data_IF_523328175936
#
_entry.id   IF_523328175936
#
_cell.length_a   1.000
_cell.length_b   1.000
_cell.length_c   1.000
_cell.angle_alpha   90.00
_cell.angle_beta   90.00
_cell.angle_gamma   90.00
#
_symmetry.space_group_name_H-M   'P 1'
#
loop_
_entity.id
_entity.type
_entity.pdbx_description
1 polymer ?
#
# COMPACT_ATOMS: atom_id res chain seq x y z
N UNK A 1 -15.28 15.10 -19.38
CA UNK A 1 -14.16 15.67 -20.00
C UNK A 1 -13.25 14.62 -20.18
N UNK A 2 -12.72 14.12 -21.57
CA UNK A 2 -11.89 12.97 -22.40
C UNK A 2 -11.66 11.92 -21.79
N UNK A 3 -11.86 10.86 -21.80
CA UNK A 3 -11.07 9.43 -21.87
C UNK A 3 -10.08 9.79 -22.94
N UNK A 4 -8.65 9.20 -22.58
CA UNK A 4 -7.08 9.03 -22.78
C UNK A 4 -6.72 10.21 -22.68
N UNK A 5 -6.18 10.53 -21.31
CA UNK A 5 -4.67 11.22 -21.25
C UNK A 5 -4.31 9.85 -21.33
N UNK A 6 -2.98 9.86 -22.20
CA UNK A 6 -2.00 8.53 -22.01
C UNK A 6 -1.41 8.65 -20.80
N UNK A 7 -1.27 7.84 -20.21
CA UNK A 7 -0.77 7.96 -19.05
C UNK A 7 0.76 8.44 -19.02
N UNK A 8 1.34 9.60 -19.27
CA UNK A 8 2.29 9.90 -19.62
C UNK A 8 3.10 9.57 -18.01
N UNK A 9 3.90 8.99 -17.97
CA UNK A 9 5.40 8.42 -17.38
C UNK A 9 6.20 9.27 -17.69
N UNK A 10 6.69 10.54 -17.37
CA UNK A 10 8.07 11.17 -17.93
C UNK A 10 9.36 10.21 -16.82
N UNK A 11 10.39 10.74 -16.98
CA UNK A 11 11.33 10.23 -16.64
C UNK A 11 11.36 10.16 -15.18
N UNK A 12 10.87 11.02 -14.01
CA UNK A 12 10.60 11.05 -13.00
C UNK A 12 10.01 9.88 -12.03
N UNK A 13 9.02 9.58 -12.73
CA UNK A 13 8.22 8.73 -12.54
C UNK A 13 8.40 7.67 -13.21
N UNK A 14 8.79 7.55 -14.20
CA UNK A 14 9.87 6.25 -14.81
C UNK A 14 10.60 5.71 -13.81
N UNK A 15 11.98 6.23 -13.48
CA UNK A 15 12.70 6.05 -12.49
C UNK A 15 12.41 5.24 -10.86
N UNK A 16 11.39 6.49 -11.01
CA UNK A 16 10.84 5.55 -9.52
C UNK A 16 10.20 4.37 -9.13
N UNK A 17 8.97 4.33 -10.74
CA UNK A 17 8.54 2.63 -10.82
C UNK A 17 10.13 1.71 -10.73
N UNK A 18 11.17 2.09 -11.54
CA UNK A 18 11.60 1.50 -11.57
C UNK A 18 12.52 1.02 -10.25
N UNK A 19 13.20 1.65 -9.45
CA UNK A 19 13.63 1.91 -7.97
C UNK A 19 12.64 1.11 -6.90
N UNK A 20 11.37 1.26 -7.36
CA UNK A 20 10.61 0.90 -6.15
C UNK A 20 9.98 -0.57 -6.25
N UNK A 21 9.27 -0.52 -7.95
CA UNK A 21 8.67 -1.60 -8.31
C UNK A 21 9.79 -3.21 -8.61
N UNK A 22 10.65 -2.84 -9.38
CA UNK A 22 11.26 -3.91 -9.77
C UNK A 22 12.19 -3.92 -8.80
N UNK A 23 13.07 -2.72 -8.09
CA UNK A 23 13.94 -2.72 -7.21
C UNK A 23 15.42 -3.64 -7.89
N UNK A 24 16.32 -2.71 -8.64
CA UNK A 24 17.30 -3.19 -9.06
C UNK A 24 18.28 -3.32 -8.28
N UNK A 25 19.77 -3.91 -8.77
CA UNK A 25 21.07 -3.68 -7.33
C UNK A 25 21.28 -2.08 -6.93
N UNK A 26 21.67 -1.55 -8.06
CA UNK A 26 21.66 0.07 -7.91
C UNK A 26 20.47 0.75 -7.38
N UNK A 27 20.41 1.47 -6.21
CA UNK A 27 19.24 1.70 -5.57
C UNK A 27 20.34 3.07 -5.29
N UNK A 28 19.25 4.29 -5.43
CA UNK A 28 19.19 5.48 -4.72
C UNK A 28 19.73 5.83 -3.19
N UNK A 29 20.49 6.80 -3.19
CA UNK A 29 21.26 6.77 -2.10
C UNK A 29 20.59 7.88 -1.08
N UNK A 30 19.52 8.71 -1.50
CA UNK A 30 19.09 9.61 -0.82
C UNK A 30 17.26 10.02 -1.01
N UNK A 31 16.51 10.28 -0.11
CA UNK A 31 15.10 10.22 -0.10
C UNK A 31 15.07 10.81 -1.59
N UNK A 32 13.74 10.64 -2.37
CA UNK A 32 13.01 11.49 -2.98
C UNK A 32 12.65 12.40 -2.45
N UNK A 33 12.84 13.94 -2.87
CA UNK A 33 11.91 15.37 -2.13
C UNK A 33 10.74 15.37 -2.44
N UNK A 34 9.96 14.32 -3.76
CA UNK A 34 8.84 14.69 -4.52
C UNK A 34 7.89 12.98 -4.04
N UNK A 35 8.16 12.41 -2.80
CA UNK A 35 7.93 10.98 -2.65
C UNK A 35 6.41 11.22 -2.98
N UNK A 36 5.67 11.77 -2.59
CA UNK A 36 4.59 11.98 -2.04
C UNK A 36 3.57 12.17 -3.30
N UNK A 37 4.16 12.59 -4.09
CA UNK A 37 3.58 13.09 -5.74
C UNK A 37 4.00 11.59 -6.59
N UNK A 38 5.31 11.02 -6.74
CA UNK A 38 5.45 10.04 -7.38
C UNK A 38 4.70 9.13 -6.61
N UNK A 39 4.36 8.45 -5.65
CA UNK A 39 3.63 7.65 -5.10
C UNK A 39 2.19 7.71 -5.24
N UNK A 40 1.76 8.80 -5.48
CA UNK A 40 0.19 9.08 -5.84
C UNK A 40 -0.01 9.05 -7.81
N UNK A 41 0.82 9.61 -7.97
CA UNK A 41 0.96 8.87 -9.54
C UNK A 41 1.71 7.44 -10.21
N UNK A 42 2.32 6.71 -9.05
CA UNK A 42 2.51 5.35 -9.10
C UNK A 42 0.90 4.66 -8.97
N UNK A 43 0.33 5.18 -8.27
CA UNK A 43 -0.87 4.55 -7.77
C UNK A 43 -1.68 4.88 -9.19
N UNK A 44 -2.03 5.64 -9.94
CA UNK A 44 -3.07 6.11 -10.78
C UNK A 44 -2.16 5.25 -11.76
N UNK A 45 -1.07 4.96 -12.44
CA UNK A 45 -0.04 4.30 -13.36
C UNK A 45 -0.83 2.74 -12.50
N UNK A 46 -0.69 2.19 -12.08
CA UNK A 46 -0.78 0.55 -11.49
C UNK A 46 -2.68 0.72 -11.51
N UNK A 47 -3.61 1.76 -10.90
CA UNK A 47 -4.94 1.28 -11.56
C UNK A 47 -5.03 1.28 -12.98
N UNK A 48 -4.66 1.97 -14.28
CA UNK A 48 -4.52 2.03 -15.35
C UNK A 48 -4.50 0.35 -15.72
N UNK A 49 -3.17 0.03 -15.25
CA UNK A 49 -2.92 -1.45 -15.71
C UNK A 49 -3.86 -2.73 -15.04
N UNK A 50 -4.44 -2.25 -13.90
CA UNK A 50 -5.53 -3.10 -13.22
C UNK A 50 -6.82 -3.13 -14.14
N UNK A 51 -6.97 -2.04 -14.70
CA UNK A 51 -7.86 -2.15 -15.50
C UNK A 51 -8.30 -2.76 -17.18
N UNK A 52 -6.85 -2.71 -17.61
CA UNK A 52 -6.14 -3.52 -18.54
C UNK A 52 -6.53 -5.11 -18.27
N UNK A 53 -6.06 -5.49 -17.13
CA UNK A 53 -5.76 -7.11 -16.42
C UNK A 53 -7.52 -7.43 -16.12
N UNK A 54 -8.07 -6.53 -16.23
CA UNK A 54 -9.86 -6.99 -15.80
C UNK A 54 -10.03 -7.60 -17.08
N UNK A 55 -9.72 -7.06 -18.10
CA UNK A 55 -10.55 -6.95 -19.50
C UNK A 55 -9.72 -8.63 -19.85
N UNK A 56 -8.92 -9.16 -19.49
CA UNK A 56 -7.99 -10.41 -19.37
C UNK A 56 -8.38 -11.79 -18.58
N UNK A 57 -9.48 -11.65 -17.62
CA UNK A 57 -9.97 -12.04 -16.74
C UNK A 57 -11.60 -12.94 -17.41
N UNK A 58 -11.77 -14.35 -16.17
CA UNK A 58 -13.11 -14.29 -16.85
C UNK A 58 -14.32 -13.57 -15.77
N UNK A 59 -15.64 -13.56 -16.70
CA UNK A 59 -16.62 -12.30 -16.31
C UNK A 59 -16.51 -12.81 -15.12
N UNK A 60 -16.63 -13.77 -13.77
CA UNK A 60 -16.58 -13.88 -12.69
C UNK A 60 -15.62 -13.09 -12.05
N UNK A 61 -14.17 -13.18 -12.44
CA UNK A 61 -13.72 -13.01 -11.90
C UNK A 61 -13.26 -11.25 -11.92
N UNK A 62 -13.84 -10.60 -13.28
CA UNK A 62 -14.22 -9.53 -13.43
C UNK A 62 -15.09 -8.58 -12.66
N UNK A 63 -15.95 -9.03 -11.66
CA UNK A 63 -17.16 -8.39 -10.73
C UNK A 63 -16.19 -8.53 -9.64
N UNK A 64 -15.42 -9.51 -9.33
CA UNK A 64 -14.24 -9.29 -7.88
C UNK A 64 -13.06 -8.62 -8.10
N UNK A 65 -12.78 -8.33 -9.08
CA UNK A 65 -11.51 -7.08 -9.40
C UNK A 65 -11.96 -6.05 -9.61
N UNK A 66 -13.32 -5.83 -9.79
CA UNK A 66 -14.00 -4.57 -9.96
C UNK A 66 -14.23 -3.88 -8.59
N UNK A 67 -14.23 -4.89 -7.38
CA UNK A 67 -14.11 -4.25 -5.95
C UNK A 67 -12.40 -3.74 -5.75
N UNK A 68 -11.80 -4.13 -6.38
CA UNK A 68 -10.16 -3.87 -6.21
C UNK A 68 -10.01 -2.88 -6.72
N UNK A 69 -10.43 -2.62 -8.26
CA UNK A 69 -10.35 -1.06 -8.73
C UNK A 69 -11.31 -0.41 -7.73
N UNK A 70 -12.32 -0.23 -7.51
CA UNK A 70 -12.91 0.36 -7.18
C UNK A 70 -12.07 0.96 -5.62
N UNK A 71 -11.20 0.06 -4.96
CA UNK A 71 -11.25 0.57 -3.65
C UNK A 71 -9.48 1.42 -4.38
N UNK A 72 -9.19 1.05 -5.40
CA UNK A 72 -7.92 1.95 -6.20
C UNK A 72 -8.23 3.36 -6.37
N UNK A 73 -9.65 3.38 -7.10
CA UNK A 73 -10.37 4.63 -7.04
C UNK A 73 -10.56 5.22 -6.21
N UNK A 74 -10.96 4.99 -5.21
CA UNK A 74 -11.36 5.68 -3.36
C UNK A 74 -9.88 6.00 -3.59
N UNK A 75 -8.70 5.40 -3.03
CA UNK A 75 -7.77 5.61 -3.28
C UNK A 75 -6.88 7.36 -3.55
N UNK A 76 -7.00 7.09 -5.26
CA UNK A 76 -6.89 8.43 -5.65
C UNK A 76 -7.31 9.46 -5.21
N UNK A 77 -8.76 8.89 -5.15
CA UNK A 77 -10.09 10.21 -4.98
C UNK A 77 -9.48 11.19 -3.62
N UNK A 78 -8.94 10.22 -2.96
CA UNK A 78 -8.88 10.94 -1.20
C UNK A 78 -7.64 11.48 -1.17
N UNK A 79 -6.73 10.73 -1.95
CA UNK A 79 -5.38 11.21 -1.33
C UNK A 79 -4.83 12.12 -2.25
N UNK A 80 -4.41 13.19 -1.66
CA UNK A 80 -3.51 14.17 -2.44
C UNK A 80 -2.44 15.03 -1.62
N UNK A 81 -1.56 15.52 -2.06
CA UNK A 81 -0.21 15.96 -1.81
C UNK A 81 -0.41 16.02 -0.17
N UNK A 82 -1.15 16.78 0.74
CA UNK A 82 -1.38 17.16 2.01
C UNK A 82 -2.00 15.73 3.30
N UNK A 83 -2.28 15.03 2.20
CA UNK A 83 -2.51 13.59 2.60
C UNK A 83 -3.96 12.62 2.61
N UNK A 84 -4.80 12.92 3.49
CA UNK A 84 -5.74 12.05 2.92
C UNK A 84 -6.61 13.55 3.91
N UNK A 85 -7.83 13.37 2.30
CA UNK A 85 -9.08 14.45 2.75
C UNK A 85 -9.82 13.51 3.48
N UNK A 86 -10.75 14.18 4.16
CA UNK A 86 -11.76 14.13 5.11
C UNK A 86 -12.87 13.53 4.56
N UNK A 87 -13.49 14.65 3.65
CA UNK A 87 -14.84 14.75 3.14
C UNK A 87 -14.81 13.25 2.05
N UNK A 88 -13.08 13.36 1.15
CA UNK A 88 -13.21 12.38 0.66
C UNK A 88 -13.18 10.64 0.79
N UNK A 89 -12.60 10.54 2.09
CA UNK A 89 -12.90 9.62 2.87
C UNK A 89 -14.22 9.22 3.13
N UNK A 90 -14.92 9.91 4.29
CA UNK A 90 -16.24 10.22 4.16
C UNK A 90 -17.29 9.76 3.56
N UNK A 91 -17.17 10.36 1.93
CA UNK A 91 -17.63 9.87 1.09
C UNK A 91 -17.37 8.19 0.45
N UNK A 92 -16.49 8.13 0.40
CA UNK A 92 -15.80 6.55 0.24
C UNK A 92 -16.54 5.66 0.91
N UNK A 93 -16.48 5.71 2.22
CA UNK A 93 -17.31 5.06 3.67
C UNK A 93 -18.82 5.23 3.65
N UNK A 94 -19.33 6.02 3.10
CA UNK A 94 -20.79 6.24 2.81
C UNK A 94 -21.05 4.99 1.14
N UNK A 95 -19.95 4.95 0.21
CA UNK A 95 -20.08 4.10 -0.53
C UNK A 95 -19.71 2.75 -0.54
N UNK A 96 -19.09 2.59 0.80
CA UNK A 96 -18.05 1.22 1.36
C UNK A 96 -19.16 0.01 0.78
N UNK A 97 -20.47 -0.23 0.80
CA UNK A 97 -21.42 -0.98 1.11
C UNK A 97 -21.46 -1.37 -0.75
N UNK A 98 -21.29 -0.31 -1.76
CA UNK A 98 -21.10 -0.88 -3.16
C UNK A 98 -20.50 -0.80 -4.11
N UNK A 99 -19.10 -0.13 -2.97
CA UNK A 99 -17.63 0.17 -3.66
C UNK A 99 -16.93 -1.59 -3.03
N UNK A 100 -17.48 -2.03 -2.05
CA UNK A 100 -16.78 -3.29 -1.20
C UNK A 100 -15.39 -2.65 -0.06
N UNK A 101 -14.18 -2.42 -0.96
CA UNK A 101 -13.02 -2.44 -0.51
C UNK A 101 -12.55 -1.05 -0.26
N UNK A 102 -12.07 -0.06 0.94
CA UNK A 102 -11.22 0.99 0.80
C UNK A 102 -10.16 0.64 1.51
N UNK A 103 -8.76 1.61 0.73
CA UNK A 103 -7.47 1.28 1.30
C UNK A 103 -6.70 2.32 1.71
N UNK A 104 -5.79 3.03 2.49
CA UNK A 104 -5.25 4.08 2.48
C UNK A 104 -3.77 3.84 2.96
N UNK A 105 -3.06 4.85 2.78
CA UNK A 105 -1.31 5.18 3.68
C UNK A 105 -1.84 6.06 4.27
N UNK A 106 -1.88 5.92 5.41
CA UNK A 106 -2.13 7.00 6.97
C UNK A 106 0.04 7.46 7.53
N UNK A 107 0.43 7.73 6.35
CA UNK A 107 1.89 8.18 6.09
C UNK A 107 2.52 9.04 7.26
N UNK A 108 2.01 9.56 8.19
CA UNK A 108 2.49 10.02 9.24
C UNK A 108 2.52 9.09 10.56
N UNK A 109 2.02 8.16 10.11
CA UNK A 109 2.26 6.99 11.57
C UNK A 109 2.61 5.35 10.68
N UNK A 110 3.11 5.35 9.36
CA UNK A 110 4.01 4.28 8.94
C UNK A 110 2.40 3.05 9.17
N UNK A 111 1.60 3.24 8.43
CA UNK A 111 0.54 2.28 8.43
C UNK A 111 -0.17 2.32 7.15
N UNK A 112 -0.25 0.75 6.84
CA UNK A 112 -1.19 0.66 5.87
C UNK A 112 -2.84 0.55 6.47
N UNK A 113 -4.14 1.08 6.19
CA UNK A 113 -5.31 0.75 6.34
C UNK A 113 -6.33 0.21 5.65
N UNK A 114 -7.23 -0.81 5.73
CA UNK A 114 -8.29 -1.43 4.60
C UNK A 114 -9.09 -1.47 5.54
N UNK A 115 -10.37 -0.78 4.84
CA UNK A 115 -11.56 -1.27 5.17
C UNK A 115 -12.09 -2.50 3.57
N UNK A 116 -12.59 -3.76 4.72
CA UNK A 116 -13.37 -4.20 3.71
C UNK A 116 -15.06 -4.63 3.99
N UNK A 117 -16.01 -4.28 3.01
CA UNK A 117 -17.52 -4.95 3.79
C UNK A 117 -17.69 -6.28 3.15
N UNK A 118 -18.03 -7.18 4.36
CA UNK A 118 -18.17 -8.71 3.82
C UNK A 118 -19.88 -8.46 4.13
N UNK A 119 -20.68 -8.50 2.31
CA UNK A 119 -22.40 -8.21 2.52
C UNK A 119 -23.02 -9.61 2.83
N UNK A 120 -22.03 -10.88 2.76
CA UNK A 120 -22.88 -12.04 2.88
C UNK A 120 -22.89 -12.07 4.11
N UNK A 121 -22.03 -11.56 5.41
CA UNK A 121 -22.34 -11.63 6.30
C UNK A 121 -22.50 -10.38 7.44
N UNK A 122 -23.08 -9.10 6.46
CA UNK A 122 -23.32 -7.59 6.74
C UNK A 122 -21.94 -7.03 8.16
N UNK A 123 -20.93 -7.26 7.51
CA UNK A 123 -19.91 -7.35 8.83
C UNK A 123 -18.89 -6.21 8.30
N UNK A 124 -18.20 -5.05 8.57
CA UNK A 124 -17.26 -4.67 8.10
C UNK A 124 -15.65 -4.40 9.21
N UNK A 125 -14.71 -5.18 7.66
CA UNK A 125 -13.54 -5.94 8.41
C UNK A 125 -12.70 -4.94 8.57
N UNK A 126 -12.06 -4.22 9.52
CA UNK A 126 -10.81 -3.09 9.46
C UNK A 126 -9.35 -3.86 9.68
N UNK A 127 -8.43 -3.50 8.83
CA UNK A 127 -7.28 -3.87 8.84
C UNK A 127 -6.54 -2.28 8.85
N UNK A 128 -5.32 -2.70 10.06
CA UNK A 128 -4.06 -2.50 10.50
C UNK A 128 -2.60 -2.63 10.07
N UNK A 129 -1.59 -2.18 9.77
CA UNK A 129 -0.43 -3.17 9.55
C UNK A 129 0.71 -1.73 8.95
N UNK A 130 1.81 -2.12 9.93
CA UNK A 130 2.75 -1.12 9.51
C UNK A 130 3.77 -1.12 8.09
N UNK A 131 3.63 -0.21 7.52
CA UNK A 131 4.73 0.00 5.89
C UNK A 131 5.94 -0.21 5.25
N UNK A 132 6.97 0.23 7.20
CA UNK A 132 7.84 0.71 7.00
C UNK A 132 9.07 -0.02 8.08
N UNK A 133 9.67 -0.74 8.08
CA UNK A 133 9.96 -1.85 9.01
C UNK A 133 11.84 -0.50 9.74
N UNK A 134 11.49 -0.82 10.59
CA UNK A 134 13.01 0.05 11.25
C UNK A 134 14.18 -0.41 10.67
N UNK A 135 15.18 0.09 10.79
CA UNK A 135 16.56 0.39 9.56
C UNK A 135 17.09 -1.01 9.92
N UNK A 136 17.46 -0.94 11.28
CA UNK A 136 18.03 -2.03 12.07
C UNK A 136 17.43 -3.53 11.33
N UNK A 137 16.79 -3.52 11.40
CA UNK A 137 15.77 -5.13 10.67
C UNK A 137 15.98 -5.21 9.24
N UNK A 138 15.92 -4.13 8.94
CA UNK A 138 16.51 -4.13 7.17
C UNK A 138 17.78 -4.40 7.11
N UNK A 139 18.11 -3.57 7.64
CA UNK A 139 20.08 -3.78 7.04
C UNK A 139 20.95 -5.58 7.88
N UNK A 140 19.85 -5.88 9.05
CA UNK A 140 20.16 -7.21 9.37
C UNK A 140 19.63 -8.58 8.46
N UNK A 141 18.42 -8.06 7.52
CA UNK A 141 17.79 -9.14 6.81
C UNK A 141 18.80 -9.57 5.91
N UNK A 142 18.88 -11.02 5.79
CA UNK A 142 19.42 -11.59 4.13
C UNK A 142 18.29 -12.19 2.78
N UNK A 143 18.18 -11.16 2.82
CA UNK A 143 17.64 -11.04 0.95
C UNK A 143 16.04 -10.87 1.21
N UNK A 144 15.79 -10.23 2.73
CA UNK A 144 14.14 -9.81 2.72
C UNK A 144 14.01 -10.41 4.17
N UNK A 145 12.82 -9.28 4.47
CA UNK A 145 11.82 -9.45 5.64
C UNK A 145 10.62 -10.21 5.95
N UNK A 146 10.70 -11.48 7.09
CA UNK A 146 9.70 -12.34 6.67
C UNK A 146 8.90 -11.44 7.80
N UNK A 147 7.48 -10.88 7.45
CA UNK A 147 6.58 -10.34 7.44
C UNK A 147 5.10 -10.87 7.57
N UNK A 148 4.51 -10.31 8.59
CA UNK A 148 3.04 -10.90 8.96
C UNK A 148 1.89 -10.21 8.75
N UNK A 149 1.07 -9.93 7.52
CA UNK A 149 -0.35 -9.28 7.69
C UNK A 149 -1.50 -9.37 7.42
N UNK A 150 -2.63 -8.98 8.15
CA UNK A 150 -2.28 -7.48 8.81
C UNK A 150 -1.48 -7.46 10.11
N UNK A 151 -1.38 -6.21 10.93
CA UNK A 151 -0.65 -6.55 12.31
C UNK A 151 -1.60 -6.72 13.23
N UNK A 152 -2.84 -5.72 13.06
CA UNK A 152 -4.50 -6.26 13.63
C UNK A 152 -5.16 -6.01 12.83
N UNK A 153 -6.55 -6.64 12.75
CA UNK A 153 -7.47 -7.18 12.54
C UNK A 153 -8.81 -6.85 13.19
N UNK A 154 -10.01 -5.86 13.03
CA UNK A 154 -11.12 -5.82 13.44
C UNK A 154 -12.19 -6.19 12.93
N UNK A 155 -13.23 -6.40 13.69
CA UNK A 155 -14.65 -6.86 12.71
C UNK A 155 -15.63 -5.98 13.20
N UNK A 156 -16.09 -5.07 13.08
CA UNK A 156 -17.40 -4.10 13.34
C UNK A 156 -18.53 -4.22 12.79
N UNK A 157 -20.17 -4.46 13.58
CA UNK A 157 -21.20 -4.43 11.92
C UNK A 157 -21.79 -3.29 10.89
N UNK A 158 -21.80 -3.64 9.82
CA UNK A 158 -21.97 -2.92 8.97
C UNK A 158 -23.13 -1.58 8.87
N UNK A 159 -23.88 -1.64 10.23
CA UNK A 159 -24.95 -1.19 10.29
C UNK A 159 -23.96 0.23 10.85
N UNK A 160 -22.92 0.19 11.06
CA UNK A 160 -21.90 1.92 11.53
C UNK A 160 -21.91 2.30 10.15
N UNK A 161 -21.98 1.90 9.05
CA UNK A 161 -21.34 2.37 7.43
C UNK A 161 -22.49 3.49 7.59
N UNK A 162 -23.88 3.43 8.14
CA UNK A 162 -25.18 3.69 7.92
C UNK A 162 -25.27 5.43 8.98
N UNK A 163 -24.18 4.71 9.70
CA UNK A 163 -24.35 6.19 10.77
C UNK A 163 -23.25 6.94 10.08
N UNK A 164 -24.24 8.62 9.92
CA UNK A 164 -23.05 9.50 9.67
C UNK A 164 -21.72 9.98 10.65
N UNK A 165 -22.46 10.18 11.85
CA UNK A 165 -21.41 10.19 12.89
C UNK A 165 -20.35 9.39 12.74
N UNK A 166 -20.74 8.26 13.26
CA UNK A 166 -19.72 7.11 13.25
C UNK A 166 -18.82 7.57 11.51
N UNK A 167 -18.78 7.59 10.48
CA UNK A 167 -18.57 7.91 9.30
C UNK A 167 -17.24 8.86 9.37
N UNK A 168 -18.01 10.47 9.85
CA UNK A 168 -17.57 11.45 10.07
C UNK A 168 -16.32 11.29 11.04
N UNK A 169 -16.67 10.96 12.57
CA UNK A 169 -15.79 10.71 12.85
C UNK A 169 -14.46 9.52 12.62
N UNK A 170 -14.95 8.30 11.61
CA UNK A 170 -13.57 7.96 11.34
C UNK A 170 -12.62 8.28 10.33
N UNK A 171 -13.51 9.16 9.52
CA UNK A 171 -12.53 10.40 8.24
C UNK A 171 -12.11 10.87 8.69
N UNK A 172 -12.33 11.59 9.87
CA UNK A 172 -11.68 13.23 10.41
C UNK A 172 -10.66 12.44 11.14
N UNK A 173 -10.72 11.13 11.72
CA UNK A 173 -9.42 10.90 13.09
C UNK A 173 -8.38 10.08 11.82
N UNK A 174 -8.95 9.46 10.73
CA UNK A 174 -7.36 8.88 9.82
C UNK A 174 -7.18 9.93 9.27
N UNK A 175 -8.07 10.96 8.66
CA UNK A 175 -7.68 12.27 7.96
C UNK A 175 -6.35 13.32 8.56
N UNK A 176 -6.72 13.25 10.14
CA UNK A 176 -5.66 13.89 11.09
C UNK A 176 -4.10 12.83 11.39
N UNK A 177 -5.07 11.45 11.69
CA UNK A 177 -3.59 10.56 11.52
C UNK A 177 -2.60 10.49 10.35
N UNK A 178 -3.09 11.03 8.94
CA UNK A 178 -2.48 10.72 8.27
C UNK A 178 -1.31 12.12 7.45
N UNK A 179 -1.75 13.07 8.22
CA UNK A 179 -1.12 14.75 8.12
C UNK A 179 -0.32 15.46 9.44
N UNK A 180 -0.91 14.43 10.67
CA UNK A 180 -0.05 14.93 11.87
C UNK A 180 0.97 14.11 12.45
N UNK A 181 2.09 14.57 12.55
CA UNK A 181 3.43 13.65 12.61
C UNK A 181 3.42 13.95 14.62
N UNK A 182 3.93 13.26 15.19
CA UNK A 182 3.87 12.94 16.27
C UNK A 182 5.17 12.38 17.06
N UNK A 183 6.23 13.59 17.56
CA UNK A 183 7.54 13.50 17.50
C UNK A 183 7.75 11.77 18.98
N UNK A 184 6.94 11.88 19.70
CA UNK A 184 6.84 10.95 20.49
C UNK A 184 7.09 9.57 19.50
N UNK A 185 6.05 9.16 18.65
CA UNK A 185 5.94 8.11 17.71
C UNK A 185 7.26 7.81 16.94
N UNK A 186 8.40 8.35 17.05
CA UNK A 186 9.49 8.27 16.50
C UNK A 186 10.78 8.18 17.16
N UNK A 187 11.62 6.79 16.90
CA UNK A 187 12.92 6.28 18.22
C UNK A 187 13.57 7.44 18.21
N UNK A 188 13.77 6.92 19.83
CA UNK A 188 14.95 8.24 20.67
C UNK A 188 16.25 7.76 20.79
N UNK A 189 17.02 8.70 20.59
CA UNK A 189 18.37 8.52 21.30
C UNK A 189 19.20 9.79 21.64
N UNK A 190 19.86 9.35 23.35
CA UNK A 190 20.45 10.38 24.01
C UNK A 190 21.95 10.54 23.16
N UNK A 191 21.57 11.84 23.49
CA UNK A 191 23.33 12.74 22.74
C UNK A 191 23.59 13.89 24.10
N UNK A 192 24.77 13.71 24.58
CA UNK A 192 25.09 14.75 25.59
C UNK A 192 23.73 14.75 26.62
N UNK A 193 23.20 13.67 26.83
CA UNK A 193 22.33 13.79 27.92
C UNK A 193 21.03 14.74 27.69
N UNK A 194 20.95 14.85 26.30
CA UNK A 194 19.71 15.49 25.41
C UNK A 194 19.10 14.27 24.82
N UNK A 195 17.58 13.80 24.84
CA UNK A 195 16.84 13.24 23.79
C UNK A 195 16.54 13.46 22.61
N UNK A 196 17.10 13.26 21.39
CA UNK A 196 17.21 13.23 19.77
C UNK A 196 15.82 12.41 19.49
N UNK A 197 15.49 12.96 18.27
CA UNK A 197 14.28 12.40 17.22
C UNK A 197 15.39 11.35 16.31
N UNK A 198 15.39 9.99 16.12
CA UNK A 198 15.86 9.44 15.05
C UNK A 198 15.16 9.47 13.94
N UNK A 199 15.32 11.08 13.44
CA UNK A 199 14.43 11.19 11.98
C UNK A 199 14.77 10.04 10.98
N UNK A 200 15.84 9.17 10.97
CA UNK A 200 16.09 8.65 9.59
C UNK A 200 15.71 6.66 10.12
N UNK A 201 14.94 7.10 11.10
CA UNK A 201 14.20 5.63 11.54
C UNK A 201 12.26 5.60 11.20
N UNK A 202 11.56 4.76 11.07
CA UNK A 202 10.55 4.54 10.68
C UNK A 202 9.81 4.83 11.65
N UNK A 203 8.79 5.59 11.62
CA UNK A 203 7.57 6.18 12.70
C UNK A 203 6.63 5.06 13.03
N UNK A 204 7.04 4.82 14.72
CA UNK A 204 6.46 3.48 15.36
C UNK A 204 4.26 3.82 14.49
N UNK A 205 3.65 2.96 14.65
CA UNK A 205 2.17 2.35 14.09
C UNK A 205 1.38 2.38 14.92
N UNK A 206 1.84 2.68 16.13
CA UNK A 206 1.12 2.39 17.32
C UNK A 206 -0.58 3.47 17.38
N UNK A 207 -0.30 4.55 17.00
CA UNK A 207 -1.67 5.79 17.22
C UNK A 207 -2.40 5.38 15.97
N UNK A 208 -2.62 4.47 15.00
CA UNK A 208 -3.06 3.57 14.08
C UNK A 208 -3.41 2.36 14.76
N UNK A 209 -2.31 0.85 15.14
CA UNK A 209 -2.47 -0.28 15.39
C UNK A 209 -2.62 -0.47 16.83
N UNK A 210 -2.64 0.80 17.86
CA UNK A 210 -3.00 0.23 19.11
C UNK A 210 -4.22 0.65 19.26
N UNK A 211 -3.93 2.75 18.87
CA UNK A 211 -4.79 3.68 19.53
C UNK A 211 -6.20 3.45 18.70
N UNK A 212 -6.43 4.06 17.20
CA UNK A 212 -7.70 3.97 16.74
C UNK A 212 -8.06 2.31 16.49
N UNK A 213 -7.31 0.95 15.89
CA UNK A 213 -8.12 0.33 16.31
C UNK A 213 -8.45 -0.40 17.55
N UNK A 214 -8.15 -0.25 18.82
CA UNK A 214 -8.92 -0.51 20.06
C UNK A 214 -10.10 0.20 20.35
N UNK A 215 -10.11 1.69 19.60
CA UNK A 215 -11.41 1.98 19.58
C UNK A 215 -12.64 1.24 18.64
N UNK A 216 -12.20 0.99 17.38
CA UNK A 216 -12.54 0.05 16.51
C UNK A 216 -13.01 -1.35 17.45
N UNK A 217 -12.15 -1.75 17.94
CA UNK A 217 -12.22 -3.01 18.58
C UNK A 217 -13.31 -2.89 19.67
N UNK A 218 -13.65 -1.92 20.55
CA UNK A 218 -14.75 -1.76 21.61
C UNK A 218 -16.19 -1.35 20.82
N UNK A 219 -16.47 -1.57 19.70
CA UNK A 219 -17.66 -1.63 19.00
C UNK A 219 -17.40 -3.04 18.30
N UNK A 220 -16.75 -4.05 18.22
CA UNK A 220 -16.87 -5.32 17.47
C UNK A 220 -15.82 -6.01 18.08
N UNK A 221 -15.30 -7.09 17.41
CA UNK A 221 -14.37 -8.02 17.84
C UNK A 221 -13.45 -8.11 17.14
N UNK A 222 -11.61 -8.89 17.63
CA UNK A 222 -10.85 -9.04 16.51
C UNK A 222 -11.50 -10.38 15.88
N UNK A 223 -10.48 -9.89 14.55
CA UNK A 223 -10.86 -10.97 13.44
C UNK A 223 -9.36 -11.95 13.27
N UNK A 224 -10.06 -12.90 13.96
CA UNK A 224 -8.64 -14.45 13.68
C UNK A 224 -8.36 -15.05 12.46
N UNK A 225 -8.61 -14.05 11.07
CA UNK A 225 -8.16 -14.73 9.80
C UNK A 225 -6.47 -14.87 9.83
N UNK A 226 -6.35 -15.61 8.98
CA UNK A 226 -5.16 -16.36 8.79
C UNK A 226 -4.02 -15.25 8.68
N UNK A 227 -3.10 -14.79 9.24
CA UNK A 227 -2.20 -13.74 8.51
C UNK A 227 -1.43 -14.29 7.30
N UNK A 228 -1.57 -13.00 6.11
CA UNK A 228 -0.72 -13.35 4.94
C UNK A 228 0.64 -13.32 5.67
N UNK A 229 1.69 -13.89 4.94
CA UNK A 229 3.06 -14.22 5.08
C UNK A 229 3.69 -13.65 3.85
N UNK A 230 4.39 -12.77 4.35
CA UNK A 230 5.01 -11.99 2.89
C UNK A 230 6.75 -11.85 3.47
N UNK A 231 7.64 -12.22 2.46
CA UNK A 231 8.98 -11.75 2.22
C UNK A 231 8.88 -10.21 1.66
N UNK A 232 9.30 -9.38 2.51
CA UNK A 232 8.96 -8.32 1.81
C UNK A 232 10.85 -7.62 1.72
N UNK A 233 10.79 -7.16 1.04
CA UNK A 233 12.03 -6.88 0.93
C UNK A 233 12.35 -5.18 0.48
N UNK A 234 13.10 -4.61 1.38
CA UNK A 234 13.33 -3.36 1.84
C UNK A 234 14.98 -3.29 1.52
N UNK A 235 14.98 -1.78 1.71
CA UNK A 235 16.75 -1.23 1.68
C UNK A 235 16.52 -0.38 2.24
N UNK A 236 17.69 0.48 3.31
CA UNK A 236 18.19 1.77 3.44
C UNK A 236 19.15 1.91 2.82
N UNK A 237 19.15 2.92 2.35
CA UNK A 237 20.44 3.20 1.11
C UNK A 237 21.04 4.44 1.71
N UNK A 238 22.17 5.16 2.44
CA UNK A 238 22.67 6.63 2.41
C UNK A 238 23.75 6.78 2.22
N UNK A 239 24.14 7.70 1.59
CA UNK A 239 25.72 8.09 1.02
C UNK A 239 25.66 9.98 1.57
N UNK A 240 26.08 10.43 1.99
CA UNK A 240 26.35 12.23 2.26
C UNK A 240 24.61 12.54 2.19
N UNK A 241 23.89 11.89 2.89
CA UNK A 241 22.41 12.39 2.48
C UNK A 241 21.71 12.60 4.16
N UNK A 242 20.86 13.75 4.11
CA UNK A 242 19.81 13.83 5.47
C UNK A 242 19.12 12.90 5.90
N UNK A 243 18.21 12.24 4.85
CA UNK A 243 17.62 11.11 4.97
C UNK A 243 17.68 10.28 4.48
N UNK A 244 18.35 8.83 4.44
CA UNK A 244 18.07 7.40 3.66
C UNK A 244 16.80 7.34 2.52
N UNK A 245 17.66 6.81 1.49
CA UNK A 245 16.10 6.01 0.47
C UNK A 245 15.76 4.98 0.96
N UNK A 246 14.73 4.91 0.84
CA UNK A 246 13.85 3.05 1.50
C UNK A 246 12.83 3.26 0.55
N UNK A 247 12.87 1.83 0.13
CA UNK A 247 11.46 1.37 -0.43
C UNK A 247 10.23 1.95 -0.27
N UNK A 248 9.26 2.53 -0.95
CA UNK A 248 8.14 2.98 -1.44
C UNK A 248 7.42 2.40 0.02
N UNK A 249 6.96 3.07 1.11
CA UNK A 249 5.55 2.40 1.68
C UNK A 249 4.34 2.40 1.62
N UNK A 250 4.06 3.28 0.34
CA UNK A 250 2.60 3.36 -0.38
C UNK A 250 2.88 2.15 -1.28
N UNK A 251 4.08 1.80 -2.02
CA UNK A 251 4.30 0.67 -2.90
C UNK A 251 3.72 -0.99 -1.69
N UNK A 252 4.36 -0.80 -0.61
CA UNK A 252 3.62 -2.13 0.40
C UNK A 252 2.47 -2.25 0.97
N UNK A 253 2.15 -1.08 0.95
CA UNK A 253 0.46 -0.95 1.42
C UNK A 253 -0.43 -1.04 0.79
N UNK A 254 -0.08 -0.85 -0.86
CA UNK A 254 -0.91 -1.08 -2.41
C UNK A 254 -0.69 -2.63 -1.99
N UNK A 255 0.31 -3.18 -2.36
CA UNK A 255 0.51 -4.60 -2.35
C UNK A 255 0.03 -5.33 -1.34
N UNK A 256 -0.02 -5.21 -0.08
CA UNK A 256 -0.50 -5.82 1.59
C UNK A 256 -2.40 -5.56 1.03
N UNK A 257 -3.04 -4.47 0.74
CA UNK A 257 -4.34 -4.17 0.70
C UNK A 257 -4.95 -5.04 -0.30
N UNK A 258 -4.39 -5.01 -1.95
CA UNK A 258 -5.04 -5.72 -2.50
C UNK A 258 -5.12 -7.68 -2.33
N UNK A 259 -3.90 -8.06 -2.09
CA UNK A 259 -3.31 -9.48 -1.72
C UNK A 259 -5.05 -9.29 -0.07
N UNK A 260 -5.44 -8.69 0.55
CA UNK A 260 -6.17 -9.16 1.69
C UNK A 260 -7.26 -8.86 0.76
N UNK A 261 -7.96 -7.78 0.11
CA UNK A 261 -9.04 -7.51 -0.50
C UNK A 261 -9.07 -8.94 -1.80
N UNK A 262 -8.61 -9.20 -2.43
CA UNK A 262 -8.90 -10.66 -3.00
C UNK A 262 -8.98 -11.94 -2.46
N UNK A 263 -8.21 -11.65 -1.26
CA UNK A 263 -8.45 -13.13 -0.31
C UNK A 263 -9.66 -13.57 0.23
N UNK A 264 -10.38 -12.00 0.53
CA UNK A 264 -11.96 -11.73 0.54
C UNK A 264 -12.47 -11.98 -0.45
N UNK A 265 -12.74 -11.45 -1.46
CA UNK A 265 -12.92 -11.49 -2.79
C UNK A 265 -13.36 -13.06 -3.55
N UNK A 266 -12.11 -13.78 -3.42
CA UNK A 266 -11.83 -15.34 -4.56
C UNK A 266 -11.96 -16.39 -3.10
N UNK A 267 -12.71 -17.18 -3.53
CA UNK A 267 -12.21 -18.57 -2.64
C UNK A 267 -10.97 -18.80 -2.53
N UNK A 268 -11.07 -19.58 -1.08
CA UNK A 268 -9.30 -19.91 -0.43
C UNK A 268 -8.65 -19.35 -1.31
N UNK A 269 -8.53 -20.44 -1.89
CA UNK A 269 -6.96 -20.32 -2.64
C UNK A 269 -6.69 -19.94 -3.93
N UNK A 270 -7.63 -19.12 -4.46
CA UNK A 270 -7.48 -18.35 -5.58
C UNK A 270 -7.38 -17.08 -5.62
N UNK A 271 -7.51 -16.74 -4.37
CA UNK A 271 -7.37 -15.00 -4.49
C UNK A 271 -5.90 -15.23 -4.26
N UNK A 272 -4.86 -16.15 -4.09
CA UNK A 272 -3.25 -16.09 -4.06
C UNK A 272 -2.72 -15.62 -5.46
N UNK A 273 -3.63 -16.64 -6.18
CA UNK A 273 -3.27 -17.15 -7.74
C UNK A 273 -3.48 -15.90 -8.56
N UNK A 274 -4.76 -15.09 -8.25
CA UNK A 274 -4.97 -13.96 -8.31
C UNK A 274 -4.24 -12.69 -8.26
N UNK A 275 -3.92 -12.49 -6.81
CA UNK A 275 -2.65 -11.40 -6.82
C UNK A 275 -1.55 -11.51 -7.84
N UNK A 276 -0.78 -12.80 -7.58
CA UNK A 276 0.55 -12.98 -8.17
C UNK A 276 -0.11 -13.29 -9.39
N UNK A 277 -0.93 -13.40 -10.41
CA UNK A 277 -1.11 -13.32 -11.98
C UNK A 277 -1.13 -11.49 -12.01
N UNK A 278 -1.86 -10.80 -10.97
CA UNK A 278 -1.65 -9.67 -11.12
C UNK A 278 -0.73 -8.92 -11.29
N UNK A 279 0.45 -9.23 -10.19
CA UNK A 279 1.82 -8.49 -10.06
C UNK A 279 2.44 -8.81 -11.21
N UNK A 280 2.55 -10.26 -11.59
CA UNK A 280 3.48 -10.18 -13.24
C UNK A 280 2.94 -9.76 -14.02
N UNK A 281 1.53 -9.32 -14.60
CA UNK A 281 0.98 -8.56 -15.84
C UNK A 281 1.42 -7.30 -15.68
N UNK A 282 1.25 -6.53 -13.80
CA UNK A 282 1.67 -5.28 -14.08
C UNK A 282 3.42 -5.68 -14.26
N UNK A 283 4.13 -6.08 -13.79
CA UNK A 283 5.55 -6.24 -14.03
C UNK A 283 5.45 -5.67 -15.84
N UNK A 284 5.37 -6.95 -16.09
CA UNK A 284 5.39 -7.27 -17.82
C UNK A 284 5.08 -6.37 -18.12
N UNK A 285 3.98 -5.61 -18.21
CA UNK A 285 3.15 -4.21 -18.65
C UNK A 285 4.10 -3.28 -18.41
N UNK A 286 4.60 -3.15 -17.52
CA UNK A 286 5.59 -1.96 -17.12
C UNK A 286 6.89 -2.35 -17.86
N UNK A 287 7.32 -3.11 -17.78
CA UNK A 287 8.72 -3.75 -18.51
C UNK A 287 8.34 -3.35 -19.82
N UNK A 288 7.65 -3.47 -20.43
CA UNK A 288 7.14 -3.56 -22.16
C UNK A 288 7.21 -1.86 -22.01
N UNK A 289 6.34 -1.52 -21.33
CA UNK A 289 6.11 0.31 -21.87
C UNK A 289 7.85 1.02 -21.89
N UNK A 290 7.85 1.18 -23.24
CA UNK A 290 9.29 2.38 -23.94
C UNK A 290 9.79 3.19 -22.93
N UNK A 291 8.87 3.69 -22.25
CA UNK A 291 9.27 5.00 -21.29
C UNK A 291 9.75 4.42 -19.53
N UNK A 292 9.38 3.13 -19.33
CA UNK A 292 10.32 3.35 -18.19
C UNK A 292 11.57 2.21 -18.19
N UNK A 293 12.07 2.88 -19.49
CA UNK A 293 13.85 2.94 -18.96
C UNK A 293 14.33 4.06 -19.70
N UNK A 294 14.85 4.82 -19.22
CA UNK A 294 15.79 6.17 -19.33
C UNK A 294 17.16 5.72 -19.72
N UNK A 295 17.36 4.78 -19.54
CA UNK A 295 18.64 4.22 -20.16
C UNK A 295 18.42 2.59 -20.85
N UNK A 296 19.56 2.08 -21.57
CA UNK A 296 19.41 0.40 -21.86
C UNK A 296 19.76 -0.73 -20.54
N UNK A 297 20.45 -0.29 -20.00
CA UNK A 297 20.82 -1.12 -18.92
C UNK A 297 19.66 -1.16 -17.91
N UNK A 298 18.76 -0.41 -17.81
CA UNK A 298 17.85 -0.26 -16.69
C UNK A 298 16.30 -1.53 -17.31
N UNK A 299 16.41 -1.24 -19.05
CA UNK A 299 15.81 -2.21 -19.83
C UNK A 299 16.20 -3.68 -19.36
N UNK A 300 17.62 -3.88 -19.49
CA UNK A 300 17.39 -5.10 -19.64
C UNK A 300 17.33 -5.94 -17.88
N UNK A 301 17.92 -5.39 -16.79
CA UNK A 301 17.80 -5.56 -15.71
C UNK A 301 16.13 -5.47 -15.29
N UNK A 302 15.17 -5.00 -15.61
CA UNK A 302 13.59 -5.06 -15.80
C UNK A 302 13.18 -6.16 -16.22
N UNK A 303 13.67 -6.16 -17.56
CA UNK A 303 13.35 -7.88 -18.62
C UNK A 303 14.20 -9.39 -17.20
N UNK A 304 15.22 -9.10 -17.05
CA UNK A 304 15.83 -10.23 -16.37
C UNK A 304 15.16 -10.63 -14.97
N UNK A 305 14.72 -9.37 -14.34
CA UNK A 305 14.07 -9.29 -12.91
C UNK A 305 12.89 -9.97 -13.21
N UNK A 306 11.76 -9.59 -14.24
CA UNK A 306 10.65 -10.29 -14.46
C UNK A 306 10.86 -11.78 -15.00
N UNK A 307 11.98 -12.06 -15.90
CA UNK A 307 12.31 -13.29 -16.09
C UNK A 307 12.40 -14.47 -14.95
N UNK A 308 13.54 -13.76 -13.97
CA UNK A 308 13.71 -14.35 -12.82
C UNK A 308 12.39 -14.42 -12.00
N UNK A 309 11.42 -13.86 -12.01
CA UNK A 309 10.06 -13.96 -10.79
C UNK A 309 8.80 -14.99 -11.77
N UNK A 310 9.09 -14.65 -12.77
CA UNK A 310 8.56 -15.80 -13.88
C UNK A 310 9.23 -17.43 -13.73
N UNK A 311 10.30 -17.41 -14.09
CA UNK A 311 10.88 -19.07 -13.71
C UNK A 311 10.88 -19.48 -12.63
N UNK A 312 11.21 -18.61 -11.25
CA UNK A 312 10.80 -19.10 -10.13
C UNK A 312 9.31 -19.50 -9.83
N UNK A 313 8.28 -18.65 -10.58
CA UNK A 313 7.12 -19.19 -9.99
C UNK A 313 6.12 -20.40 -11.26
N UNK A 314 7.25 -20.84 -12.28
CA UNK A 314 6.76 -22.11 -13.32
C UNK A 314 7.44 -23.16 -12.83
N UNK A 315 8.77 -23.13 -11.90
CA UNK A 315 9.21 -23.96 -11.07
C UNK A 315 9.04 -24.34 -9.97
N UNK A 316 7.76 -23.94 -9.35
CA UNK A 316 7.46 -24.16 -8.27
C UNK A 316 6.26 -24.19 -8.12
#
# INVERSE_FOLDING_TARGET
MSQSQAMDVDGDLSSFIFHHIFLPLRLPQEAESNLVHLENRMIVVIRGVLQDFIQNVSPEAQQRWALARSMLGSWIQFHDEQGISELGLEIALSDLKTSGAIACHIRAQNCGWVAFYDGDKERLLVDAFEVSAQGKSVLSSSGGLLRRFPGVSVIISADKLVDPTFRSYLAATISQLASEEVSDMLPKSTKAEIEVDKIRETIHPGLVTEGLMIQLLALGTHNEEVKLVKCVRDEVNWMSALLPWRRSPAWLALRVALQLVLRRCFPQTEGRLHYKNFMLYLMATLAAKEGLSVRSHELVDCWKISHTRIGRRIYK
#
